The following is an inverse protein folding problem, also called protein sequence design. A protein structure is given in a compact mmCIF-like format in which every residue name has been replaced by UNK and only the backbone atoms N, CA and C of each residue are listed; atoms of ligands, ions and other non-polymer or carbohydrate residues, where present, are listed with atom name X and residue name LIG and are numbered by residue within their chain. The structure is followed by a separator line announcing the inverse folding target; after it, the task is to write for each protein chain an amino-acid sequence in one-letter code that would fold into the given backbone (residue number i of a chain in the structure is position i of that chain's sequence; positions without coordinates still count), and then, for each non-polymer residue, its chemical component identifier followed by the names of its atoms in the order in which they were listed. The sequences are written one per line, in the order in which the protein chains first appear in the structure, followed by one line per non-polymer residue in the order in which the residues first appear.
data_IF_984290159971
#
_entry.id   IF_984290159971
#
_cell.length_a   1.000
_cell.length_b   1.000
_cell.length_c   1.000
_cell.angle_alpha   90.00
_cell.angle_beta   90.00
_cell.angle_gamma   90.00
#
_symmetry.space_group_name_H-M   'P 1'
#
loop_
_entity.id
_entity.type
_entity.pdbx_description
1 polymer ?
#
# COMPACT_ATOMS: atom_id res chain seq x y z
N UNK A 1 -14.68 20.87 -4.46
CA UNK A 1 -14.21 19.93 -5.21
C UNK A 1 -13.11 19.73 -6.00
N UNK A 2 -12.52 19.38 -5.37
CA UNK A 2 -11.37 19.31 -6.84
C UNK A 2 -10.71 17.72 -7.03
N UNK A 3 -10.96 17.49 -8.20
CA UNK A 3 -10.98 15.99 -8.83
C UNK A 3 -9.41 15.93 -9.11
N UNK A 4 -8.70 15.30 -8.69
CA UNK A 4 -7.37 14.79 -8.80
C UNK A 4 -7.48 13.67 -9.26
N UNK A 5 -6.86 14.18 -10.69
CA UNK A 5 -6.44 13.37 -11.90
C UNK A 5 -5.44 12.03 -11.62
N UNK A 6 -6.17 11.15 -11.29
CA UNK A 6 -4.83 9.69 -11.46
C UNK A 6 -4.10 9.96 -13.25
N UNK A 7 -3.02 9.68 -13.56
CA UNK A 7 -2.59 9.79 -14.52
C UNK A 7 -1.99 8.08 -14.30
N UNK A 8 -2.84 7.18 -14.67
CA UNK A 8 -2.50 5.88 -14.75
C UNK A 8 -2.08 5.73 -16.45
N UNK A 9 -0.41 5.84 -15.93
CA UNK A 9 0.51 5.73 -17.54
C UNK A 9 0.15 3.99 -17.36
N UNK A 10 -0.78 3.71 -18.42
CA UNK A 10 -0.44 2.74 -18.92
C UNK A 10 0.94 2.15 -19.21
N UNK A 11 1.14 1.37 -18.45
CA UNK A 11 2.49 0.42 -19.07
C UNK A 11 2.49 -0.23 -20.53
N UNK A 12 3.36 -0.22 -21.56
CA UNK A 12 3.07 -0.51 -22.67
C UNK A 12 3.27 -2.10 -22.77
N UNK A 13 2.27 -2.85 -22.87
CA UNK A 13 1.82 -4.44 -22.63
C UNK A 13 3.05 -5.01 -23.88
N UNK A 14 4.30 -5.51 -22.98
CA UNK A 14 5.11 -6.06 -24.40
C UNK A 14 4.78 -7.67 -23.95
N UNK A 15 3.59 -7.87 -24.36
CA UNK A 15 3.59 -9.11 -24.88
C UNK A 15 4.03 -10.07 -25.83
N UNK A 16 5.62 -9.74 -26.21
CA UNK A 16 5.93 -10.19 -27.11
C UNK A 16 6.51 -11.60 -26.67
N UNK A 17 5.58 -12.49 -27.23
CA UNK A 17 5.99 -14.04 -27.58
C UNK A 17 6.45 -13.77 -28.98
N UNK A 18 8.03 -13.76 -28.87
CA UNK A 18 8.73 -13.78 -30.01
C UNK A 18 9.93 -15.01 -29.80
N UNK A 19 9.01 -16.29 -29.83
CA UNK A 19 9.91 -17.61 -30.03
C UNK A 19 10.90 -16.97 -32.06
N UNK A 20 11.57 -16.88 -31.60
CA UNK A 20 12.86 -17.00 -32.77
C UNK A 20 13.42 -18.30 -33.25
N UNK A 21 12.58 -19.33 -33.84
CA UNK A 21 13.34 -20.47 -34.55
C UNK A 21 14.43 -19.56 -35.47
N UNK A 22 15.13 -19.50 -35.26
CA UNK A 22 16.21 -19.18 -36.33
C UNK A 22 16.64 -20.04 -37.23
N UNK A 23 16.42 -20.31 -38.23
CA UNK A 23 16.41 -21.62 -39.16
C UNK A 23 17.76 -21.51 -39.82
N UNK A 24 18.92 -22.28 -39.19
CA UNK A 24 19.86 -22.18 -39.48
C UNK A 24 20.60 -23.08 -40.87
N UNK A 25 20.35 -22.62 -41.54
CA UNK A 25 21.47 -23.20 -42.69
C UNK A 25 22.55 -23.95 -42.41
N UNK A 26 22.23 -25.34 -42.68
CA UNK A 26 23.56 -26.10 -42.42
C UNK A 26 24.32 -25.72 -43.25
N UNK A 27 25.53 -24.78 -42.76
CA UNK A 27 27.24 -25.00 -43.84
C UNK A 27 27.94 -25.99 -43.03
N UNK A 28 28.34 -26.70 -43.82
CA UNK A 28 29.67 -27.56 -43.12
C UNK A 28 30.86 -26.43 -42.93
N UNK A 29 30.73 -26.80 -42.03
CA UNK A 29 31.82 -26.14 -40.95
C UNK A 29 33.00 -27.34 -40.68
N UNK A 30 34.51 -26.96 -41.01
CA UNK A 30 35.40 -27.53 -40.80
C UNK A 30 35.30 -28.40 -39.44
N UNK A 31 35.90 -30.03 -38.75
CA UNK A 31 35.32 -30.05 -37.87
C UNK A 31 36.50 -29.56 -36.47
N UNK A 32 37.36 -28.37 -36.83
CA UNK A 32 38.49 -28.22 -36.03
C UNK A 32 38.46 -26.60 -35.56
N UNK A 33 37.06 -26.10 -35.81
CA UNK A 33 36.78 -25.01 -34.46
C UNK A 33 35.98 -25.14 -33.33
N UNK A 34 36.85 -24.40 -32.47
CA UNK A 34 35.75 -24.98 -31.15
C UNK A 34 34.31 -24.04 -31.58
N UNK A 35 33.33 -25.07 -31.50
CA UNK A 35 31.69 -23.70 -31.64
C UNK A 35 31.61 -23.58 -29.85
N UNK A 36 32.27 -22.14 -30.38
CA UNK A 36 31.48 -21.61 -28.54
C UNK A 36 30.25 -21.27 -28.86
N UNK A 37 29.26 -22.60 -28.42
CA UNK A 37 28.02 -22.17 -28.53
C UNK A 37 27.38 -21.35 -26.73
N UNK A 38 27.46 -20.12 -26.74
CA UNK A 38 27.12 -19.66 -25.43
C UNK A 38 26.07 -20.28 -25.18
N UNK A 39 25.51 -20.52 -23.76
CA UNK A 39 24.50 -20.76 -23.52
C UNK A 39 23.51 -20.40 -23.13
N UNK A 40 22.52 -20.62 -24.37
CA UNK A 40 20.55 -20.02 -24.08
C UNK A 40 20.04 -20.14 -22.96
N UNK A 41 19.79 -19.32 -22.17
CA UNK A 41 19.04 -18.73 -21.04
C UNK A 41 17.41 -18.98 -22.10
N UNK A 42 16.24 -20.05 -21.68
CA UNK A 42 14.91 -19.73 -22.27
C UNK A 42 14.02 -19.48 -20.98
N UNK A 43 13.01 -18.79 -21.30
CA UNK A 43 11.92 -18.41 -20.68
C UNK A 43 10.45 -18.06 -21.09
N UNK A 44 9.74 -19.04 -20.34
CA UNK A 44 8.28 -19.09 -21.17
C UNK A 44 7.08 -18.80 -19.96
N UNK A 45 6.88 -17.47 -19.83
CA UNK A 45 5.26 -17.57 -19.32
C UNK A 45 5.59 -16.77 -17.46
N UNK A 46 6.76 -16.05 -17.95
CA UNK A 46 7.39 -14.97 -16.48
C UNK A 46 6.83 -13.51 -16.51
N UNK A 47 6.30 -13.77 -15.55
CA UNK A 47 5.98 -12.14 -14.91
C UNK A 47 6.53 -10.97 -15.42
N UNK A 48 6.29 -9.55 -15.80
CA UNK A 48 7.02 -8.76 -15.60
C UNK A 48 7.48 -8.09 -14.98
N UNK A 49 8.64 -7.62 -14.68
CA UNK A 49 9.07 -6.78 -13.54
C UNK A 49 8.13 -5.88 -13.18
N UNK A 50 8.40 -5.22 -11.77
CA UNK A 50 7.44 -3.96 -11.61
C UNK A 50 8.53 -2.53 -11.07
N UNK A 51 9.46 -1.89 -11.44
CA UNK A 51 10.09 -1.33 -11.10
C UNK A 51 9.57 0.70 -10.73
N UNK A 52 9.26 0.92 -9.66
CA UNK A 52 9.31 1.87 -9.41
C UNK A 52 10.34 3.26 -8.73
N UNK A 53 10.46 4.65 -9.39
CA UNK A 53 11.32 5.34 -8.66
C UNK A 53 10.97 6.63 -8.36
N UNK A 54 11.02 6.82 -7.42
CA UNK A 54 10.26 8.14 -6.79
C UNK A 54 9.61 8.52 -6.02
N UNK A 55 8.72 9.63 -5.80
CA UNK A 55 8.01 9.55 -4.40
C UNK A 55 6.75 9.81 -5.00
N UNK A 56 5.70 9.54 -4.12
CA UNK A 56 4.50 8.99 -4.43
C UNK A 56 3.92 9.94 -2.76
N UNK A 57 2.69 11.06 -3.32
CA UNK A 57 2.63 11.44 -2.38
C UNK A 57 1.11 12.00 -2.46
N UNK A 58 0.48 12.31 -1.10
CA UNK A 58 -0.93 12.48 -0.93
C UNK A 58 -0.75 13.33 -0.10
N UNK A 59 -1.86 14.58 -0.32
CA UNK A 59 -1.69 15.31 1.15
C UNK A 59 -3.42 16.05 1.04
N UNK A 60 -3.78 15.10 2.09
CA UNK A 60 -5.62 15.68 2.31
C UNK A 60 -5.97 16.88 3.71
N UNK A 61 -7.05 17.98 3.50
CA UNK A 61 -6.68 18.85 4.08
C UNK A 61 -8.73 18.88 4.32
N UNK A 62 -9.37 18.36 5.41
CA UNK A 62 -10.81 18.94 5.65
C UNK A 62 -10.78 19.81 6.81
N UNK A 63 -11.62 21.00 6.25
CA UNK A 63 -11.64 21.98 7.51
C UNK A 63 -13.41 21.93 7.63
N UNK A 64 -13.88 22.01 8.61
CA UNK A 64 -15.30 22.57 9.25
C UNK A 64 -15.52 23.49 10.30
N UNK A 65 -15.75 24.44 10.00
CA UNK A 65 -15.76 25.70 11.13
C UNK A 65 -17.47 26.11 11.53
N UNK A 66 -18.11 25.62 12.15
CA UNK A 66 -20.04 25.97 12.73
C UNK A 66 -19.63 26.98 13.74
N UNK A 67 -20.64 28.27 12.85
CA UNK A 67 -21.19 29.17 14.05
C UNK A 67 -22.21 29.03 14.62
N UNK A 68 -22.21 29.39 15.39
CA UNK A 68 -23.96 29.38 16.55
C UNK A 68 -23.76 30.70 17.06
N UNK A 69 -24.44 31.64 17.28
CA UNK A 69 -24.67 32.93 17.86
C UNK A 69 -25.91 33.44 18.27
N UNK A 70 -26.13 33.65 19.35
CA UNK A 70 -27.74 34.56 20.39
C UNK A 70 -26.89 35.39 20.14
N UNK A 71 -27.25 37.34 20.03
CA UNK A 71 -27.46 38.32 20.44
C UNK A 71 -28.01 39.19 21.04
N UNK A 72 -28.66 39.57 22.08
CA UNK A 72 -29.58 40.23 22.69
C UNK A 72 -29.55 41.56 23.24
N UNK A 73 -30.07 42.56 22.56
CA UNK A 73 -30.38 44.11 22.98
C UNK A 73 -30.92 44.42 24.02
N UNK A 74 -31.32 45.03 24.43
CA UNK A 74 -32.51 45.63 26.42
C UNK A 74 -33.61 45.31 26.10
N UNK A 75 -34.45 44.56 26.77
CA UNK A 75 -35.81 44.14 26.58
C UNK A 75 -35.84 42.91 26.01
N UNK A 76 -35.01 42.42 25.40
CA UNK A 76 -34.79 41.34 23.81
C UNK A 76 -34.73 39.64 24.87
N UNK A 77 -35.26 38.73 24.36
CA UNK A 77 -34.70 37.58 24.45
C UNK A 77 -34.38 36.59 22.83
N UNK A 78 -33.53 36.21 23.37
CA UNK A 78 -32.84 35.32 21.40
C UNK A 78 -32.35 33.96 21.65
N UNK A 79 -32.72 33.11 21.21
CA UNK A 79 -32.47 31.84 21.25
C UNK A 79 -31.83 31.14 20.15
N UNK A 80 -30.63 30.17 20.26
CA UNK A 80 -30.03 30.16 18.80
C UNK A 80 -29.47 28.83 19.10
N UNK A 81 -29.95 27.50 17.78
CA UNK A 81 -30.02 26.32 18.68
C UNK A 81 -28.38 25.56 17.16
N UNK A 82 -28.28 24.79 17.54
CA UNK A 82 -27.36 24.37 16.44
C UNK A 82 -27.18 22.87 16.56
N UNK A 83 -27.29 22.02 15.91
CA UNK A 83 -26.52 20.67 15.42
C UNK A 83 -25.51 20.25 14.38
N UNK A 84 -24.35 19.93 14.71
CA UNK A 84 -23.21 19.47 13.68
C UNK A 84 -22.71 18.30 13.84
N UNK A 85 -22.86 17.74 12.82
CA UNK A 85 -22.56 16.26 12.87
C UNK A 85 -21.03 16.51 11.18
N UNK A 86 -20.11 15.95 12.18
CA UNK A 86 -18.95 16.03 10.54
C UNK A 86 -18.33 14.43 11.00
N UNK A 87 -18.00 14.14 9.49
CA UNK A 87 -17.31 12.86 9.36
C UNK A 87 -16.53 13.35 8.47
N UNK A 88 -15.23 13.47 8.91
CA UNK A 88 -14.17 13.05 8.30
C UNK A 88 -13.15 12.33 8.00
N UNK A 89 -13.75 11.80 6.68
CA UNK A 89 -12.93 10.18 6.10
C UNK A 89 -12.39 10.74 5.36
N UNK A 90 -10.32 10.56 5.68
CA UNK A 90 -9.21 10.79 4.87
C UNK A 90 -8.44 9.29 4.95
N UNK A 91 -8.37 8.33 3.74
CA UNK A 91 -7.76 7.43 3.78
C UNK A 91 -7.41 7.08 2.17
N UNK A 92 -5.89 7.08 2.12
CA UNK A 92 -5.32 7.23 1.17
C UNK A 92 -4.59 5.47 1.07
N UNK A 93 -4.72 4.54 -0.47
CA UNK A 93 -3.87 4.12 -0.71
C UNK A 93 -2.81 4.43 -1.83
N UNK A 94 -1.36 4.06 -1.64
CA UNK A 94 -0.40 3.84 -2.25
C UNK A 94 0.60 3.22 -2.44
N UNK A 95 0.41 2.65 -3.78
CA UNK A 95 1.43 1.29 -4.18
C UNK A 95 1.83 1.66 -5.07
N UNK A 96 3.50 0.83 -4.99
CA UNK A 96 4.59 1.28 -6.16
C UNK A 96 5.79 -0.17 -6.29
N UNK A 97 6.12 -0.56 -7.82
CA UNK A 97 7.21 -1.51 -7.47
C UNK A 97 6.25 -2.74 -7.22
N UNK A 98 5.58 -3.25 -7.90
CA UNK A 98 4.58 -4.49 -7.82
C UNK A 98 5.19 -5.69 -9.31
N UNK A 99 5.51 -6.58 -9.14
CA UNK A 99 5.69 -7.77 -9.89
C UNK A 99 4.81 -8.36 -10.68
N UNK A 100 4.82 -8.61 -11.81
CA UNK A 100 3.65 -9.38 -12.53
C UNK A 100 3.63 -11.14 -11.97
N UNK A 101 2.29 -11.47 -12.33
CA UNK A 101 2.65 -12.68 -12.02
C UNK A 101 2.97 -13.64 -13.26
N UNK A 102 3.34 -14.95 -12.86
CA UNK A 102 3.96 -16.13 -13.97
C UNK A 102 2.50 -16.45 -14.37
N UNK A 103 2.73 -16.83 -15.92
CA UNK A 103 1.68 -17.75 -16.50
C UNK A 103 1.95 -19.11 -16.40
N UNK A 104 0.82 -19.74 -16.46
CA UNK A 104 0.68 -21.06 -16.07
C UNK A 104 0.91 -22.05 -17.12
N UNK A 105 0.98 -23.81 -16.98
CA UNK A 105 1.37 -24.37 -17.75
C UNK A 105 2.03 -24.11 -19.28
N UNK A 106 3.22 -23.56 -18.59
CA UNK A 106 4.38 -23.06 -19.19
C UNK A 106 5.24 -24.12 -19.62
N UNK A 107 6.05 -24.34 -20.66
CA UNK A 107 7.45 -25.55 -20.96
C UNK A 107 8.50 -23.99 -21.25
N UNK A 108 9.81 -24.42 -20.31
CA UNK A 108 10.91 -24.43 -20.99
C UNK A 108 11.90 -25.10 -21.03
N UNK A 109 12.74 -25.54 -22.01
CA UNK A 109 13.83 -26.60 -21.90
C UNK A 109 14.84 -25.76 -22.40
N UNK A 110 15.86 -25.93 -21.71
CA UNK A 110 17.42 -25.29 -22.65
C UNK A 110 18.30 -26.06 -22.53
N UNK A 111 19.43 -25.79 -23.27
CA UNK A 111 20.48 -26.83 -24.41
C UNK A 111 21.58 -26.28 -23.53
N UNK A 112 21.89 -26.07 -22.17
CA UNK A 112 23.01 -25.61 -21.63
C UNK A 112 22.67 -24.48 -21.02
N UNK A 113 21.84 -23.75 -20.99
CA UNK A 113 21.74 -22.53 -20.39
C UNK A 113 20.59 -22.94 -19.15
N UNK A 114 20.34 -21.34 -18.41
CA UNK A 114 19.32 -21.75 -17.45
C UNK A 114 17.93 -21.68 -18.14
N UNK A 115 16.75 -22.15 -17.62
CA UNK A 115 15.18 -22.22 -18.36
C UNK A 115 14.45 -22.22 -17.17
N UNK A 116 13.49 -20.98 -17.10
CA UNK A 116 12.31 -20.51 -15.99
C UNK A 116 11.09 -20.29 -16.94
N UNK A 117 10.21 -21.17 -16.54
CA UNK A 117 8.86 -21.56 -16.99
C UNK A 117 7.67 -20.47 -15.30
N UNK A 118 6.62 -20.00 -16.25
CA UNK A 118 5.91 -19.34 -15.32
C UNK A 118 6.71 -18.50 -13.55
N UNK A 119 7.98 -18.08 -14.01
CA UNK A 119 8.29 -17.76 -12.86
C UNK A 119 7.70 -15.95 -12.85
N UNK A 120 7.43 -15.64 -11.37
CA UNK A 120 6.98 -13.72 -11.06
C UNK A 120 7.81 -13.30 -11.39
N UNK A 121 7.40 -11.85 -11.35
CA UNK A 121 8.05 -10.95 -12.43
C UNK A 121 8.72 -10.06 -10.51
N UNK A 122 9.85 -9.71 -10.54
CA UNK A 122 10.41 -8.82 -9.22
C UNK A 122 9.76 -6.82 -9.05
N UNK A 123 9.45 -7.13 -7.79
CA UNK A 123 8.67 -5.76 -7.42
C UNK A 123 9.97 -5.24 -6.86
N UNK A 124 10.12 -4.02 -7.49
CA UNK A 124 11.27 -2.80 -6.61
C UNK A 124 10.91 -1.62 -6.79
N UNK A 125 10.76 -0.95 -5.36
CA UNK A 125 10.38 0.40 -4.98
C UNK A 125 11.52 1.01 -4.50
N UNK A 126 12.12 2.32 -5.35
CA UNK A 126 12.98 3.28 -4.60
C UNK A 126 12.47 4.39 -4.86
N UNK A 127 12.53 4.94 -3.24
CA UNK A 127 11.75 6.40 -3.36
C UNK A 127 11.28 6.35 -2.40
N UNK A 128 9.74 7.64 -2.04
CA UNK A 128 8.67 7.50 -0.96
C UNK A 128 7.50 7.18 -1.37
N UNK A 129 6.46 6.84 -0.29
CA UNK A 129 4.99 6.51 -0.39
C UNK A 129 4.97 7.89 1.11
N UNK A 130 4.06 8.59 0.95
CA UNK A 130 4.17 9.58 1.77
C UNK A 130 2.66 10.34 2.09
N UNK A 131 2.32 9.84 3.02
CA UNK A 131 0.43 10.54 3.18
C UNK A 131 0.51 11.41 4.40
N UNK A 132 -0.47 12.22 4.36
CA UNK A 132 -0.39 13.57 5.14
C UNK A 132 -1.89 13.96 5.15
N UNK A 133 -2.42 13.72 6.58
CA UNK A 133 -4.03 14.07 6.58
C UNK A 133 -4.15 14.82 7.75
N UNK A 134 -4.90 16.07 7.15
CA UNK A 134 -5.19 17.06 7.94
C UNK A 134 -6.67 17.41 8.08
N UNK A 135 -7.46 17.04 9.02
CA UNK A 135 -8.19 17.23 9.58
C UNK A 135 -8.70 18.89 10.70
N UNK A 136 -9.48 19.46 10.35
CA UNK A 136 -9.89 20.56 11.52
C UNK A 136 -11.29 20.54 11.68
N UNK A 137 -12.01 20.76 12.73
CA UNK A 137 -13.94 20.60 13.34
C UNK A 137 -13.39 21.73 14.29
N UNK A 138 -13.83 23.19 14.36
CA UNK A 138 -13.92 24.35 15.50
C UNK A 138 -15.14 25.01 15.51
N UNK A 139 -15.84 24.43 16.00
CA UNK A 139 -17.52 24.88 16.47
C UNK A 139 -16.97 26.19 17.17
N UNK A 140 -17.92 27.11 16.91
CA UNK A 140 -18.07 28.63 17.64
C UNK A 140 -19.74 28.47 18.08
N UNK A 141 -19.71 28.81 19.40
CA UNK A 141 -20.93 28.97 20.35
C UNK A 141 -20.81 30.05 21.05
N UNK A 142 -21.52 31.32 20.56
CA UNK A 142 -21.46 32.38 21.20
C UNK A 142 -22.92 32.69 21.54
N UNK A 143 -22.90 33.25 22.85
CA UNK A 143 -24.58 34.17 23.41
C UNK A 143 -23.79 35.52 24.33
N UNK A 144 -24.71 36.55 23.80
CA UNK A 144 -24.39 38.02 24.00
C UNK A 144 -25.57 38.79 24.55
N UNK A 145 -25.54 39.22 25.88
CA UNK A 145 -26.69 39.50 26.49
C UNK A 145 -26.52 40.98 26.70
N UNK A 146 -27.05 42.28 26.46
CA UNK A 146 -26.59 43.75 26.81
C UNK A 146 -27.67 44.52 26.71
N UNK A 147 -27.61 44.77 28.06
CA UNK A 147 -28.70 45.75 28.37
C UNK A 147 -30.14 45.16 29.23
N UNK A 148 -30.50 45.98 30.29
CA UNK A 148 -31.49 45.37 31.01
C UNK A 148 -32.44 44.56 30.46
N UNK A 149 -32.63 43.60 31.37
CA UNK A 149 -34.10 42.38 30.75
C UNK A 149 -33.20 41.93 29.18
N UNK A 150 -31.76 41.79 28.69
CA UNK A 150 -31.40 41.14 27.89
C UNK A 150 -31.39 39.55 28.34
N UNK A 151 -31.71 38.46 27.40
CA UNK A 151 -31.69 37.51 27.26
C UNK A 151 -30.90 36.72 26.00
N UNK A 152 -29.84 35.96 26.34
CA UNK A 152 -29.02 35.39 24.92
C UNK A 152 -28.94 33.79 25.49
N UNK A 153 -29.32 32.75 24.97
CA UNK A 153 -29.15 31.10 24.88
C UNK A 153 -28.23 30.82 23.75
N UNK A 154 -27.59 30.59 23.66
CA UNK A 154 -26.65 29.73 22.51
C UNK A 154 -26.05 28.65 22.87
N UNK A 155 -27.04 27.30 22.05
CA UNK A 155 -27.41 26.05 22.31
C UNK A 155 -26.48 25.51 20.97
N UNK A 156 -25.41 24.54 21.12
CA UNK A 156 -24.78 23.61 20.16
C UNK A 156 -24.14 22.34 20.46
N UNK A 157 -24.47 21.44 19.99
CA UNK A 157 -24.11 19.75 19.80
C UNK A 157 -23.14 19.88 18.97
N UNK A 158 -22.01 18.65 19.18
CA UNK A 158 -21.32 18.83 18.07
C UNK A 158 -20.94 17.29 18.11
N UNK A 159 -21.11 16.80 16.70
CA UNK A 159 -20.25 15.57 17.04
C UNK A 159 -19.59 15.45 15.94
N UNK A 160 -18.93 14.74 16.06
CA UNK A 160 -17.17 14.55 15.01
C UNK A 160 -16.63 13.21 15.12
N UNK A 161 -16.43 12.73 13.82
CA UNK A 161 -15.45 11.68 13.71
C UNK A 161 -14.13 12.15 12.64
N UNK A 162 -13.02 11.49 12.83
CA UNK A 162 -11.59 12.09 12.32
C UNK A 162 -11.72 10.20 12.04
N UNK A 163 -11.50 9.98 10.64
CA UNK A 163 -11.01 8.49 10.56
C UNK A 163 -9.87 9.03 8.98
N UNK A 164 -8.32 8.52 9.96
CA UNK A 164 -7.71 9.11 9.23
C UNK A 164 -6.59 8.06 9.20
N UNK A 165 -5.77 7.64 8.17
CA UNK A 165 -5.01 6.77 7.61
C UNK A 165 -4.63 6.32 6.03
N UNK A 166 -3.29 5.96 6.06
CA UNK A 166 -2.83 5.08 4.60
C UNK A 166 -2.36 3.56 4.55
N UNK A 167 -2.56 3.30 3.55
CA UNK A 167 -2.37 1.77 2.95
C UNK A 167 -0.78 2.17 2.11
N UNK A 168 0.20 1.75 2.73
CA UNK A 168 1.14 2.01 2.11
C UNK A 168 2.08 0.55 1.58
N UNK A 169 2.18 0.14 -0.09
CA UNK A 169 2.78 -1.25 -0.15
C UNK A 169 3.70 -0.86 -1.27
N UNK A 170 5.09 -1.16 -1.17
CA UNK A 170 5.61 -1.05 -1.89
C UNK A 170 7.33 -2.35 -1.87
N UNK A 171 7.46 -2.24 -3.28
CA UNK A 171 8.10 -4.00 -3.91
C UNK A 171 7.65 -4.73 -3.35
N UNK A 172 6.38 -5.29 -4.24
CA UNK A 172 5.88 -6.63 -4.12
C UNK A 172 6.52 -7.71 -4.97
N UNK A 173 6.82 -8.65 -4.75
CA UNK A 173 7.01 -9.37 -5.82
C UNK A 173 5.86 -10.45 -6.71
N UNK A 174 5.31 -10.17 -8.39
CA UNK A 174 4.66 -11.15 -8.42
C UNK A 174 4.89 -12.69 -8.32
N UNK A 175 3.62 -13.34 -7.80
CA UNK A 175 3.20 -14.79 -7.66
C UNK A 175 4.03 -15.69 -8.77
N UNK A 176 4.33 -17.06 -8.68
CA UNK A 176 4.61 -17.18 -9.51
C UNK A 176 3.52 -18.75 -10.40
N UNK A 177 3.42 -18.48 -11.31
CA UNK A 177 2.69 -19.40 -11.99
C UNK A 177 2.21 -21.00 -12.03
N UNK A 178 1.29 -21.57 -12.21
CA UNK A 178 0.99 -23.13 -11.42
C UNK A 178 1.12 -23.79 -12.81
N UNK A 179 1.10 -25.31 -12.57
CA UNK A 179 1.79 -26.61 -13.81
C UNK A 179 2.84 -25.97 -14.96
N UNK A 180 4.10 -25.09 -14.08
CA UNK A 180 4.84 -25.18 -15.05
C UNK A 180 6.09 -26.08 -15.02
N UNK A 181 6.50 -26.27 -16.21
CA UNK A 181 7.80 -27.41 -16.86
C UNK A 181 8.72 -26.35 -17.13
N UNK A 182 10.28 -26.47 -15.93
CA UNK A 182 11.19 -26.02 -17.06
C UNK A 182 12.67 -27.38 -16.56
N UNK A 183 13.35 -27.29 -17.56
CA UNK A 183 14.25 -28.64 -17.75
C UNK A 183 15.47 -28.08 -18.46
N UNK A 184 16.66 -28.58 -17.98
CA UNK A 184 17.62 -28.47 -18.88
C UNK A 184 18.04 -29.92 -19.52
N UNK A 185 18.02 -29.78 -20.79
CA UNK A 185 18.86 -30.64 -21.35
C UNK A 185 19.97 -30.89 -22.49
N UNK A 186 21.47 -31.71 -22.02
CA UNK A 186 21.90 -31.76 -22.90
C UNK A 186 22.13 -32.85 -24.19
N UNK A 187 22.12 -32.38 -25.11
CA UNK A 187 22.35 -33.55 -26.10
C UNK A 187 24.10 -33.68 -26.08
N UNK A 188 24.68 -34.79 -25.59
CA UNK A 188 25.99 -35.34 -25.24
C UNK A 188 26.27 -35.79 -27.00
N UNK A 189 27.01 -34.84 -27.41
CA UNK A 189 27.96 -35.48 -28.88
C UNK A 189 28.31 -36.64 -28.30
N UNK A 190 28.77 -37.56 -29.08
CA UNK A 190 29.29 -39.05 -28.73
C UNK A 190 30.96 -38.44 -28.92
N UNK A 191 31.67 -38.37 -27.66
CA UNK A 191 33.45 -38.27 -26.97
C UNK A 191 33.24 -36.60 -26.84
N UNK A 192 32.66 -35.64 -26.24
CA UNK A 192 33.26 -34.63 -26.04
C UNK A 192 32.15 -34.24 -24.64
N UNK A 193 33.37 -33.84 -23.61
CA UNK A 193 32.68 -33.41 -21.98
C UNK A 193 32.68 -31.82 -22.31
N UNK A 194 31.58 -31.88 -22.24
CA UNK A 194 30.79 -30.30 -22.16
C UNK A 194 29.88 -30.37 -20.80
N UNK A 195 30.64 -29.33 -19.80
CA UNK A 195 30.32 -28.90 -18.52
C UNK A 195 29.02 -28.22 -18.80
N UNK A 196 28.00 -28.29 -18.83
CA UNK A 196 27.12 -26.88 -18.90
C UNK A 196 26.69 -26.21 -17.68
N UNK A 197 26.78 -25.48 -16.63
CA UNK A 197 26.10 -25.09 -15.49
C UNK A 197 24.99 -24.41 -15.77
N UNK A 198 23.84 -24.74 -15.42
CA UNK A 198 22.24 -23.98 -15.57
C UNK A 198 21.43 -24.44 -14.75
N UNK A 199 20.59 -23.24 -14.22
CA UNK A 199 19.57 -23.53 -13.29
C UNK A 199 18.30 -23.57 -14.10
N UNK A 200 17.20 -24.88 -13.47
CA UNK A 200 16.11 -24.54 -13.63
C UNK A 200 14.75 -24.07 -12.88
N UNK A 201 14.17 -23.24 -13.03
CA UNK A 201 13.37 -22.69 -12.58
C UNK A 201 11.52 -22.75 -13.16
N UNK A 202 11.40 -22.97 -12.00
CA UNK A 202 9.37 -23.40 -12.45
C UNK A 202 8.24 -23.11 -11.10
N UNK A 203 7.57 -22.05 -11.86
CA UNK A 203 6.45 -21.12 -11.14
C UNK A 203 7.17 -20.46 -9.92
N UNK A 204 8.34 -20.36 -10.01
CA UNK A 204 8.66 -19.22 -8.32
C UNK A 204 8.33 -17.98 -8.27
N UNK A 205 8.29 -17.61 -7.36
CA UNK A 205 7.81 -16.12 -7.09
C UNK A 205 8.93 -15.29 -7.08
N UNK A 206 8.41 -13.87 -7.45
CA UNK A 206 9.71 -12.72 -8.03
C UNK A 206 10.15 -12.54 -6.60
N UNK A 207 11.14 -11.32 -6.34
CA UNK A 207 11.62 -11.36 -5.38
C UNK A 207 10.41 -9.41 -5.19
N UNK A 208 10.41 -8.90 -4.08
CA UNK A 208 10.26 -8.00 -3.44
C UNK A 208 10.92 -6.97 -2.57
N UNK A 209 11.44 -5.58 -3.52
CA UNK A 209 12.40 -5.04 -3.06
C UNK A 209 12.14 -3.52 -2.72
N UNK A 210 12.06 -2.91 -1.40
CA UNK A 210 11.89 -1.64 -1.52
C UNK A 210 13.23 -0.72 -0.15
N UNK A 211 13.52 0.10 -1.27
CA UNK A 211 14.46 0.73 -0.57
C UNK A 211 14.02 2.21 -0.53
N UNK A 212 13.68 2.72 0.31
CA UNK A 212 13.68 4.39 1.01
C UNK A 212 12.39 4.55 2.21
N UNK A 213 11.48 5.32 1.86
CA UNK A 213 10.54 5.51 3.38
C UNK A 213 9.38 5.79 2.77
N UNK A 214 8.21 4.62 3.89
CA UNK A 214 7.12 5.03 3.92
C UNK A 214 7.21 6.27 5.20
N UNK A 215 5.29 7.30 4.83
CA UNK A 215 5.33 7.78 6.25
C UNK A 215 4.21 8.16 6.26
N UNK A 216 3.36 8.19 7.14
CA UNK A 216 1.62 8.06 7.32
C UNK A 216 1.82 9.26 8.47
N UNK A 217 1.14 10.91 8.25
CA UNK A 217 1.46 11.47 9.43
C UNK A 217 -0.51 12.39 9.33
N UNK A 218 -0.92 11.59 10.17
CA UNK A 218 -2.46 12.24 10.56
C UNK A 218 -2.61 12.84 11.89
N UNK A 219 -3.23 14.15 11.25
CA UNK A 219 -3.50 15.25 12.29
C UNK A 219 -4.72 15.48 12.27
N UNK A 220 -5.46 15.43 13.22
CA UNK A 220 -7.04 15.63 13.97
C UNK A 220 -7.26 16.64 14.87
N UNK A 221 -7.50 18.14 14.56
CA UNK A 221 -7.94 18.90 15.09
C UNK A 221 -9.04 19.22 16.00
N UNK A 222 -9.71 19.34 16.74
CA UNK A 222 -11.09 19.54 17.49
C UNK A 222 -10.98 20.96 18.33
N UNK A 223 -11.55 21.99 18.06
CA UNK A 223 -11.31 22.79 18.90
C UNK A 223 -12.37 23.77 19.29
N UNK A 224 -13.00 22.93 19.84
CA UNK A 224 -14.56 23.42 20.02
C UNK A 224 -14.49 24.96 20.91
N UNK A 225 -15.26 25.99 20.70
CA UNK A 225 -15.01 27.50 21.69
C UNK A 225 -16.70 27.68 21.86
N UNK A 226 -16.91 27.68 23.27
CA UNK A 226 -18.24 27.98 23.97
C UNK A 226 -17.71 29.49 24.92
N UNK A 227 -18.90 30.37 24.29
CA UNK A 227 -18.43 31.84 24.66
C UNK A 227 -19.71 32.58 25.27
N UNK A 228 -19.92 32.58 26.47
CA UNK A 228 -21.23 33.62 27.12
C UNK A 228 -20.61 35.06 27.23
N UNK A 229 -21.24 35.96 27.39
CA UNK A 229 -20.91 37.58 27.65
C UNK A 229 -22.35 38.16 27.74
N UNK A 230 -22.24 38.30 29.66
CA UNK A 230 -23.76 39.12 29.82
C UNK A 230 -23.09 40.51 30.52
N UNK A 231 -23.56 41.68 29.76
CA UNK A 231 -23.13 43.14 30.13
C UNK A 231 -24.38 43.91 30.24
N UNK A 232 -24.11 44.78 31.51
CA UNK A 232 -25.08 45.70 31.47
C UNK A 232 -26.15 45.83 32.10
N UNK A 233 -26.49 44.17 33.42
CA UNK A 233 -27.69 43.46 33.19
C UNK A 233 -28.56 42.62 32.20
N UNK A 234 -27.81 42.08 31.81
CA UNK A 234 -28.51 41.01 30.43
C UNK A 234 -27.81 39.65 31.02
N UNK A 235 -28.71 38.68 30.48
CA UNK A 235 -28.24 37.28 31.00
C UNK A 235 -27.84 36.46 29.72
N UNK A 236 -26.76 35.74 29.85
CA UNK A 236 -26.09 35.36 28.57
C UNK A 236 -25.95 33.84 29.11
N UNK A 237 -26.28 32.80 28.26
CA UNK A 237 -26.15 31.03 28.66
C UNK A 237 -25.72 30.63 27.41
N UNK A 238 -24.36 30.05 26.98
CA UNK A 238 -23.94 29.28 26.21
C UNK A 238 -23.47 27.93 26.85
N UNK A 239 -24.22 27.04 26.13
CA UNK A 239 -24.20 25.80 26.56
C UNK A 239 -23.80 24.76 24.94
N UNK A 240 -22.59 23.99 25.41
CA UNK A 240 -22.13 23.04 24.40
C UNK A 240 -22.03 21.67 24.72
N UNK A 241 -22.33 21.07 23.77
CA UNK A 241 -21.91 19.26 23.91
C UNK A 241 -21.24 18.75 22.79
N UNK A 242 -19.90 18.42 22.55
CA UNK A 242 -18.96 17.61 21.80
C UNK A 242 -19.04 16.38 22.32
N UNK A 243 -18.71 15.57 21.00
CA UNK A 243 -18.93 13.81 21.33
C UNK A 243 -17.74 14.08 20.05
N UNK A 244 -16.63 13.46 20.70
CA UNK A 244 -15.74 13.63 19.24
C UNK A 244 -14.80 12.40 19.47
N UNK A 245 -14.68 11.18 18.16
CA UNK A 245 -13.82 10.02 17.84
C UNK A 245 -12.71 10.76 17.30
N UNK A 246 -11.54 10.31 17.34
CA UNK A 246 -9.97 10.26 16.49
C UNK A 246 -9.57 8.50 16.20
N UNK A 247 -10.08 8.36 15.47
CA UNK A 247 -9.36 6.94 14.90
C UNK A 247 -8.87 7.25 13.44
N UNK A 248 -7.19 7.17 14.06
CA UNK A 248 -5.92 7.54 13.13
C UNK A 248 -5.60 6.13 13.05
N UNK A 249 -4.72 5.68 12.29
CA UNK A 249 -4.26 4.65 11.73
C UNK A 249 -3.37 4.05 10.38
N UNK A 250 -2.50 3.18 10.24
CA UNK A 250 -1.55 2.77 8.71
C UNK A 250 -1.40 1.77 8.65
N UNK A 251 -1.27 1.28 7.45
CA UNK A 251 -0.61 -0.36 7.21
C UNK A 251 0.50 0.37 6.33
N UNK A 252 1.59 0.02 6.71
CA UNK A 252 2.85 0.09 5.82
C UNK A 252 3.44 -1.30 5.49
N UNK A 253 3.53 -1.86 4.39
CA UNK A 253 4.04 -3.05 3.85
C UNK A 253 5.36 -2.60 3.31
N UNK A 254 6.50 -3.18 3.50
CA UNK A 254 7.36 -2.94 2.62
C UNK A 254 8.49 -4.33 1.91
N UNK A 255 8.50 -4.85 0.92
CA UNK A 255 9.67 -5.57 0.73
C UNK A 255 9.23 -6.88 0.99
N UNK A 256 8.01 -6.93 -0.06
CA UNK A 256 7.06 -8.82 0.19
C UNK A 256 7.70 -9.57 -0.68
N UNK A 257 8.11 -10.57 -0.89
CA UNK A 257 8.20 -11.43 -1.93
C UNK A 257 7.31 -12.52 -2.41
N UNK A 258 6.98 -12.19 -3.84
CA UNK A 258 5.86 -13.42 -4.50
C UNK A 258 5.46 -14.97 -3.81
N UNK A 259 4.85 -14.85 -3.93
CA UNK A 259 4.31 -16.51 -3.17
C UNK A 259 4.86 -17.43 -4.97
N UNK A 260 4.93 -18.78 -4.74
CA UNK A 260 5.65 -19.88 -5.73
C UNK A 260 4.26 -20.46 -6.22
N UNK A 261 3.94 -20.76 -7.27
CA UNK A 261 3.11 -21.26 -7.78
C UNK A 261 3.28 -23.09 -7.59
N UNK A 262 1.94 -23.83 -7.64
CA UNK A 262 1.82 -24.80 -7.47
C UNK A 262 1.75 -26.15 -8.74
N UNK A 263 2.41 -27.21 -8.27
CA UNK A 263 1.97 -28.38 -9.32
C UNK A 263 2.82 -27.90 -10.60
N UNK A 264 4.42 -27.60 -10.16
CA UNK A 264 5.52 -27.13 -11.28
C UNK A 264 6.23 -28.22 -10.70
N UNK A 265 7.25 -28.86 -12.05
CA UNK A 265 8.05 -29.52 -12.49
C UNK A 265 9.27 -28.90 -12.96
N UNK A 266 10.17 -28.56 -12.17
CA UNK A 266 11.87 -28.63 -12.42
C UNK A 266 12.38 -29.98 -12.22
N UNK A 267 13.23 -29.60 -13.67
CA UNK A 267 14.40 -30.97 -13.53
C UNK A 267 15.66 -30.31 -14.88
N UNK A 268 16.54 -30.63 -13.84
CA UNK A 268 17.88 -30.65 -14.35
C UNK A 268 18.57 -32.27 -14.95
N UNK A 269 19.21 -32.06 -16.06
CA UNK A 269 19.83 -33.62 -16.02
C UNK A 269 21.25 -33.78 -16.41
N UNK A 270 22.04 -32.43 -15.62
CA UNK A 270 23.65 -32.32 -16.07
C UNK A 270 23.77 -31.60 -14.45
N UNK A 271 25.25 -32.28 -14.12
CA UNK A 271 26.02 -32.96 -12.70
C UNK A 271 26.40 -31.40 -11.76
N UNK A 272 25.29 -30.23 -12.45
CA UNK A 272 26.12 -29.22 -11.65
C UNK A 272 25.15 -27.88 -11.53
N UNK A 273 24.14 -28.71 -11.84
CA UNK A 273 22.30 -27.39 -11.57
C UNK A 273 21.71 -27.62 -10.55
N UNK A 274 20.78 -26.86 -10.41
CA UNK A 274 19.70 -26.84 -9.09
C UNK A 274 18.60 -26.53 -10.16
N UNK A 275 17.61 -27.50 -9.66
CA UNK A 275 16.37 -27.20 -10.25
C UNK A 275 15.46 -26.82 -8.90
N UNK A 276 14.33 -25.76 -9.26
CA UNK A 276 13.45 -24.84 -8.29
C UNK A 276 12.00 -24.87 -8.78
N UNK A 277 11.52 -25.51 -8.19
CA UNK A 277 9.90 -25.70 -8.58
C UNK A 277 9.14 -25.05 -7.03
N UNK A 278 8.56 -23.88 -8.09
CA UNK A 278 7.61 -23.25 -6.56
C UNK A 278 7.57 -22.65 -5.70
N UNK A 279 9.17 -22.49 -5.63
CA UNK A 279 10.11 -21.62 -4.29
C UNK A 279 8.93 -20.21 -4.62
N UNK A 280 9.10 -19.68 -3.39
CA UNK A 280 8.90 -18.09 -2.68
C UNK A 280 9.60 -17.31 -3.46
N UNK A 281 9.32 -16.09 -3.95
CA UNK A 281 10.89 -14.76 -3.29
C UNK A 281 11.04 -14.60 -2.28
N UNK A 282 12.06 -13.78 -2.55
CA UNK A 282 12.43 -12.88 -1.18
C UNK A 282 12.26 -11.67 -1.07
N UNK A 283 12.25 -11.42 0.00
CA UNK A 283 10.90 -9.71 0.42
C UNK A 283 12.94 -9.51 0.92
N UNK A 284 12.62 -7.83 0.28
CA UNK A 284 14.05 -7.26 0.96
C UNK A 284 13.72 -5.69 1.46
N UNK A 285 13.52 -5.55 2.58
CA UNK A 285 13.47 -3.39 3.12
C UNK A 285 14.66 -3.06 3.55
N UNK A 286 15.16 -2.08 2.93
CA UNK A 286 15.89 -0.71 3.41
C UNK A 286 15.19 0.59 3.42
N UNK A 287 14.99 0.66 4.82
CA UNK A 287 14.25 2.28 4.84
C UNK A 287 13.96 2.41 6.49
N UNK A 288 12.80 3.35 6.19
CA UNK A 288 11.85 3.59 7.23
C UNK A 288 10.41 3.50 7.00
N UNK A 289 9.81 3.39 8.01
CA UNK A 289 8.56 3.33 8.01
C UNK A 289 7.99 4.27 9.14
N UNK A 290 7.55 5.00 8.84
CA UNK A 290 6.93 5.91 10.25
C UNK A 290 5.27 6.61 9.90
N UNK A 291 4.81 5.85 11.13
CA UNK A 291 3.15 6.25 11.38
C UNK A 291 3.22 7.51 12.49
N UNK A 292 2.45 9.22 12.42
CA UNK A 292 2.25 9.30 12.98
C UNK A 292 0.81 10.01 13.24
N UNK A 293 -0.34 9.52 13.98
CA UNK A 293 -0.87 9.82 14.95
C UNK A 293 -1.35 10.61 16.31
N UNK A 294 -1.71 12.45 14.96
CA UNK A 294 -2.26 13.53 16.16
C UNK A 294 -3.21 13.69 16.41
N UNK A 295 -3.76 13.74 17.68
CA UNK A 295 -5.42 13.92 17.96
C UNK A 295 -5.05 15.20 18.84
N UNK A 296 -5.13 16.04 18.50
CA UNK A 296 -5.50 17.58 18.98
C UNK A 296 -6.89 17.91 19.71
N UNK A 297 -7.06 17.93 21.02
CA UNK A 297 -8.62 18.31 21.82
C UNK A 297 -8.49 19.50 22.29
N UNK A 298 -8.64 20.43 22.37
CA UNK A 298 -8.57 21.79 23.11
C UNK A 298 -9.66 22.44 23.41
N UNK A 299 -10.66 22.44 23.91
CA UNK A 299 -11.98 22.93 24.30
C UNK A 299 -11.73 24.27 24.92
N UNK A 300 -12.58 25.35 24.76
CA UNK A 300 -12.10 26.85 25.22
C UNK A 300 -13.42 26.76 25.68
N UNK A 301 -13.89 27.34 27.39
CA UNK A 301 -15.28 27.42 27.62
C UNK A 301 -14.88 28.88 28.34
N UNK A 302 -15.65 30.03 28.30
CA UNK A 302 -15.41 31.42 28.76
C UNK A 302 -17.24 31.70 29.30
N UNK A 303 -17.13 32.75 30.17
CA UNK A 303 -18.33 33.19 30.73
C UNK A 303 -17.39 34.88 31.19
N UNK A 304 -18.11 35.73 30.53
CA UNK A 304 -17.48 36.85 30.87
C UNK A 304 -18.67 37.72 31.10
N UNK A 305 -18.92 38.04 32.47
CA UNK A 305 -20.65 39.35 33.21
C UNK A 305 -19.62 40.42 33.58
N UNK A 306 -19.96 41.01 32.62
CA UNK A 306 -19.74 42.66 32.38
C UNK A 306 -21.05 43.16 32.57
N UNK A 307 -21.11 43.10 34.26
CA UNK A 307 -22.03 44.06 34.55
C UNK A 307 -23.74 43.24 34.81
N UNK A 308 -23.71 41.82 34.24
CA UNK A 308 -24.95 41.08 33.93
C UNK A 308 -24.82 39.79 34.68
N UNK A 309 -25.16 38.71 33.81
CA UNK A 309 -24.69 37.32 33.78
C UNK A 309 -24.60 36.29 32.94
N UNK A 310 -23.61 35.81 33.32
CA UNK A 310 -23.02 35.30 32.20
C UNK A 310 -22.51 33.69 32.55
N UNK A 311 -23.13 32.68 31.96
CA UNK A 311 -23.06 30.95 32.16
C UNK A 311 -22.74 30.11 31.14
N UNK A 312 -21.41 29.95 30.72
CA UNK A 312 -20.89 29.11 29.43
C UNK A 312 -20.82 27.21 30.40
N UNK A 313 -21.32 26.52 29.47
CA UNK A 313 -21.05 25.03 30.05
C UNK A 313 -20.99 24.14 28.48
N UNK A 314 -19.90 23.27 29.43
CA UNK A 314 -19.29 22.60 27.74
C UNK A 314 -19.05 21.04 28.70
N UNK A 315 -19.83 20.28 27.72
CA UNK A 315 -19.80 18.94 28.31
C UNK A 315 -18.85 18.03 26.83
N UNK A 316 -18.29 17.30 27.13
CA UNK A 316 -16.76 16.71 26.22
C UNK A 316 -16.76 15.46 26.32
N UNK A 317 -17.05 14.51 25.58
CA UNK A 317 -16.87 13.25 25.09
C UNK A 317 -15.51 12.66 24.17
N UNK A 318 -14.55 12.22 24.51
CA UNK A 318 -13.41 11.63 23.68
C UNK A 318 -13.66 10.44 23.78
N UNK A 319 -13.04 10.08 22.55
CA UNK A 319 -13.01 8.97 22.38
C UNK A 319 -11.28 8.59 20.96
N UNK A 320 -10.25 7.92 21.76
CA UNK A 320 -9.47 7.94 20.37
C UNK A 320 -8.72 6.69 20.87
N UNK A 321 -8.90 6.37 19.14
CA UNK A 321 -8.23 4.79 18.74
C UNK A 321 -6.80 5.41 17.76
N UNK A 322 -5.29 4.58 18.18
CA UNK A 322 -4.42 5.40 17.30
C UNK A 322 -3.77 3.44 17.54
N UNK A 323 -3.80 3.27 16.53
CA UNK A 323 -3.52 1.65 15.94
C UNK A 323 -2.23 1.62 14.44
N UNK A 324 -1.22 1.17 14.49
CA UNK A 324 -0.47 0.99 12.99
C UNK A 324 0.06 -0.16 12.84
N UNK A 325 0.19 -0.67 11.70
CA UNK A 325 0.49 -1.99 11.32
C UNK A 325 1.81 -1.61 9.86
N UNK A 326 2.92 -1.93 10.76
CA UNK A 326 3.91 -1.96 9.85
C UNK A 326 5.05 -3.59 9.70
N UNK A 327 4.92 -3.80 8.19
CA UNK A 327 5.73 -5.21 8.21
C UNK A 327 6.76 -4.62 7.15
N UNK A 328 7.75 -5.49 7.12
CA UNK A 328 9.18 -5.56 5.89
C UNK A 328 9.62 -6.68 5.86
N UNK A 329 10.27 -6.77 4.78
CA UNK A 329 11.42 -8.17 4.46
C UNK A 329 10.78 -9.31 4.53
N UNK A 330 9.47 -9.74 3.74
CA UNK A 330 8.66 -11.11 4.16
C UNK A 330 8.53 -12.00 2.59
N UNK A 331 9.52 -12.64 3.09
CA UNK A 331 9.91 -13.85 1.74
C UNK A 331 8.04 -14.33 1.90
N UNK A 332 7.99 -14.36 0.25
CA UNK A 332 7.03 -15.32 -0.35
C UNK A 332 6.77 -16.87 0.05
N UNK A 333 5.85 -17.43 0.56
CA UNK A 333 5.71 -18.66 0.68
C UNK A 333 5.87 -19.62 -1.03
N UNK A 334 6.70 -21.08 -0.54
CA UNK A 334 6.27 -21.93 -1.50
C UNK A 334 4.82 -22.43 -2.07
N UNK A 335 4.80 -22.75 -3.08
CA UNK A 335 4.22 -23.25 -3.52
C UNK A 335 3.42 -24.44 -3.54
N UNK A 336 2.04 -25.70 -3.29
CA UNK A 336 2.44 -27.22 -3.60
C UNK A 336 2.58 -27.95 -4.57
N UNK A 337 3.27 -29.18 -4.35
CA UNK A 337 2.46 -30.14 -5.12
C UNK A 337 3.82 -30.16 -5.94
N UNK A 338 5.21 -29.23 -5.80
CA UNK A 338 6.12 -29.07 -6.62
C UNK A 338 7.43 -29.87 -6.30
N UNK A 339 7.55 -30.55 -8.15
CA UNK A 339 8.85 -31.35 -7.98
C UNK A 339 10.01 -30.98 -8.25
N UNK A 340 10.98 -30.69 -7.88
CA UNK A 340 12.23 -30.35 -8.48
C UNK A 340 13.26 -31.66 -8.34
N UNK A 341 13.54 -31.81 -9.59
CA UNK A 341 14.64 -33.18 -9.60
C UNK A 341 15.52 -33.24 -10.06
N UNK A 342 17.12 -33.62 -9.77
CA UNK A 342 18.25 -33.22 -10.81
C UNK A 342 18.32 -34.47 -11.79
N UNK A 343 17.37 -35.69 -11.36
CA UNK A 343 17.49 -36.94 -12.20
C UNK A 343 16.25 -37.10 -13.32
N UNK A 344 16.72 -37.35 -14.38
CA UNK A 344 16.17 -37.66 -15.51
C UNK A 344 15.11 -38.82 -15.29
N UNK A 345 15.16 -39.84 -14.59
CA UNK A 345 14.68 -40.89 -14.66
C UNK A 345 12.84 -41.00 -14.04
N UNK A 346 12.38 -39.96 -13.42
CA UNK A 346 11.25 -39.78 -13.31
C UNK A 346 9.99 -38.95 -14.12
N UNK A 347 10.96 -38.36 -15.07
CA UNK A 347 10.07 -37.36 -16.23
C UNK A 347 9.59 -38.24 -16.99
N UNK A 348 10.02 -39.13 -17.71
CA UNK A 348 9.80 -40.73 -18.31
C UNK A 348 8.47 -40.92 -17.87
N UNK A 349 8.24 -41.03 -16.36
CA UNK A 349 7.12 -41.91 -16.14
C UNK A 349 6.37 -41.11 -15.52
N UNK A 350 6.32 -39.69 -15.28
CA UNK A 350 5.29 -38.74 -15.39
C UNK A 350 4.47 -38.04 -17.01
N UNK A 351 5.78 -38.46 -17.69
CA UNK A 351 5.10 -38.23 -19.40
C UNK A 351 4.09 -39.00 -20.05
N UNK A 352 4.33 -40.49 -19.81
CA UNK A 352 4.13 -41.27 -20.22
C UNK A 352 3.73 -42.58 -19.42
N UNK A 353 2.77 -42.39 -18.43
CA UNK A 353 1.45 -42.72 -17.13
C UNK A 353 0.72 -42.10 -17.98
#
# INVERSE_FOLDING_TARGET
MTETRLLSEEAPNANSNQSTVAGGHLALVPTWLPLDIAPAQNSAGSGGNGTSLGTIGSNTLAMFMPSNTAIAGPHTDVEAHQGNNALMNQHVTEMAGIGGEGGDGNVAVGHGGGSVAGGGGDGSFFGGLISTDTAVFAPLNLAVAAGPGASASAGQTNNAAFLQGATQIGGVGGSGGDHNVAGNTAPAPQGATFIFNGDAYAGHGGDGTFIGSMVDVNVAVFSPINIAVGAAGGDAHATQTNNVIFDQGGVQIAGVGGKGGGFNLSSDTIFTGSGVAGGGGDGYSNGSTVDVNIGYFHPINIAVPAGGIAEADQLNHLLVDQHTLQIGGIGGAGGEGNIADTNTALIDDVLHG
#
